data_IF_986531850925
#
_entry.id   IF_986531850925
#
_cell.length_a   1.000
_cell.length_b   1.000
_cell.length_c   1.000
_cell.angle_alpha   90.00
_cell.angle_beta   90.00
_cell.angle_gamma   90.00
#
_symmetry.space_group_name_H-M   'P 1'
#
loop_
_entity.id
_entity.type
_entity.pdbx_description
1 polymer ?
#
# COMPACT_ATOMS: atom_id res chain seq x y z
N UNK A 1 20.51 25.43 -36.41
CA UNK A 1 20.22 25.01 -34.96
C UNK A 1 19.21 23.79 -35.39
N UNK A 2 19.39 22.60 -35.11
CA UNK A 2 18.58 21.01 -35.92
C UNK A 2 18.88 20.51 -34.09
N UNK A 3 17.57 20.41 -33.35
CA UNK A 3 17.90 19.65 -32.04
C UNK A 3 17.56 18.26 -32.27
N UNK A 4 18.70 17.14 -31.79
CA UNK A 4 18.57 15.79 -31.79
C UNK A 4 17.39 15.21 -30.68
N UNK A 5 15.94 15.25 -31.46
CA UNK A 5 15.34 14.19 -30.99
C UNK A 5 15.89 12.71 -30.65
N UNK A 6 16.07 12.46 -29.30
CA UNK A 6 16.23 11.17 -28.72
C UNK A 6 14.35 10.64 -28.83
N UNK A 7 14.10 9.79 -29.99
CA UNK A 7 13.49 9.03 -29.85
C UNK A 7 13.50 7.74 -28.70
N UNK A 8 12.62 8.10 -27.45
CA UNK A 8 12.96 6.51 -26.62
C UNK A 8 12.41 5.24 -27.02
N UNK A 9 12.91 4.51 -27.93
CA UNK A 9 12.48 3.63 -28.23
C UNK A 9 12.44 2.43 -27.04
N UNK A 10 12.42 2.43 -26.45
CA UNK A 10 12.49 1.48 -24.92
C UNK A 10 10.89 1.80 -23.78
N UNK A 11 10.23 2.90 -24.62
CA UNK A 11 8.99 2.93 -23.89
C UNK A 11 8.00 1.59 -23.68
N UNK A 12 7.91 1.43 -24.83
CA UNK A 12 6.93 0.18 -25.42
C UNK A 12 6.95 -1.21 -24.88
N UNK A 13 8.36 -1.72 -24.05
CA UNK A 13 8.35 -2.72 -23.27
C UNK A 13 7.98 -2.06 -21.61
N UNK A 14 8.56 -1.08 -21.25
CA UNK A 14 8.80 -0.83 -19.90
C UNK A 14 6.51 -0.03 -19.62
N UNK A 15 6.22 -0.23 -20.77
CA UNK A 15 4.36 0.23 -20.84
C UNK A 15 3.77 -0.97 -20.56
N UNK A 16 4.38 -2.31 -21.44
CA UNK A 16 3.92 -3.69 -21.01
C UNK A 16 4.02 -4.41 -19.52
N UNK A 17 5.39 -4.07 -19.45
CA UNK A 17 5.46 -4.51 -17.68
C UNK A 17 5.06 -3.79 -16.98
N UNK A 18 4.97 -2.62 -17.39
CA UNK A 18 4.05 -1.35 -16.03
C UNK A 18 2.79 -2.01 -16.24
N UNK A 19 1.69 -2.65 -17.36
CA UNK A 19 0.59 -2.64 -17.61
C UNK A 19 0.48 -4.18 -17.13
N UNK A 20 1.04 -4.80 -16.92
CA UNK A 20 1.92 -6.39 -16.44
C UNK A 20 1.74 -6.32 -15.25
N UNK A 21 2.44 -5.24 -14.32
CA UNK A 21 2.58 -4.90 -12.93
C UNK A 21 1.13 -3.91 -12.34
N UNK A 22 0.31 -4.08 -13.51
CA UNK A 22 -1.26 -3.82 -12.29
C UNK A 22 -1.44 -4.83 -11.39
N UNK A 23 -1.64 -3.85 -10.21
CA UNK A 23 -2.29 -5.01 -8.82
C UNK A 23 -3.48 -5.55 -9.58
N UNK A 24 -3.17 -7.17 -9.02
CA UNK A 24 -4.25 -7.98 -9.34
C UNK A 24 -5.77 -7.99 -8.53
N UNK A 25 -6.65 -6.87 -8.79
CA UNK A 25 -7.71 -6.23 -8.49
C UNK A 25 -8.41 -5.56 -8.91
N UNK A 26 -9.72 -5.73 -8.43
CA UNK A 26 -11.02 -4.37 -9.06
C UNK A 26 -10.32 -3.34 -8.08
N UNK A 27 -10.37 -2.47 -9.04
CA UNK A 27 -10.19 -0.51 -8.53
C UNK A 27 -11.78 -0.14 -7.92
N UNK A 28 -13.05 -0.37 -8.29
CA UNK A 28 -14.17 -0.07 -7.84
C UNK A 28 -14.13 -1.04 -6.82
N UNK A 29 -13.88 -2.58 -6.55
CA UNK A 29 -14.03 -3.13 -5.05
C UNK A 29 -13.51 -2.78 -4.24
N UNK A 30 -11.87 -2.47 -4.46
CA UNK A 30 -11.00 -1.53 -3.70
C UNK A 30 -11.41 -0.51 -3.03
N UNK A 31 -11.89 0.64 -3.84
CA UNK A 31 -12.44 1.48 -3.22
C UNK A 31 -14.00 1.55 -2.36
N UNK A 32 -14.37 0.58 -2.77
CA UNK A 32 -16.01 -0.14 -1.63
C UNK A 32 -15.77 -0.32 -0.37
N UNK A 33 -14.24 -1.41 -0.07
CA UNK A 33 -13.97 -1.64 1.05
C UNK A 33 -13.40 -0.19 1.63
N UNK A 34 -12.41 0.60 0.79
CA UNK A 34 -12.00 1.57 1.08
C UNK A 34 -12.68 2.67 1.91
N UNK A 35 -13.77 2.87 1.43
CA UNK A 35 -14.83 3.69 1.79
C UNK A 35 -15.78 3.38 3.04
N UNK A 36 -15.83 2.32 3.25
CA UNK A 36 -16.56 1.26 4.59
C UNK A 36 -15.60 1.10 5.47
N UNK A 37 -14.28 0.97 5.26
CA UNK A 37 -13.37 0.81 6.15
C UNK A 37 -12.07 1.43 6.57
N UNK A 38 -12.00 2.34 5.88
CA UNK A 38 -11.04 3.29 5.93
C UNK A 38 -10.91 4.61 5.91
N UNK A 39 -12.06 5.34 5.15
CA UNK A 39 -12.34 6.56 4.71
C UNK A 39 -12.67 7.31 6.23
N UNK A 40 -12.49 6.60 7.18
CA UNK A 40 -13.51 7.54 8.14
C UNK A 40 -12.28 8.19 9.03
N UNK A 41 -11.10 7.47 8.82
CA UNK A 41 -9.45 8.07 9.30
C UNK A 41 -8.82 8.75 8.31
N UNK A 42 -8.95 7.97 7.02
CA UNK A 42 -7.75 7.92 6.22
C UNK A 42 -8.65 9.13 5.06
N UNK A 43 -9.82 9.83 5.47
CA UNK A 43 -10.58 10.60 3.99
C UNK A 43 -11.20 9.75 3.19
N UNK A 44 -11.99 10.25 2.18
CA UNK A 44 -12.75 9.64 1.36
C UNK A 44 -11.65 9.13 0.17
N UNK A 45 -10.85 9.89 0.07
CA UNK A 45 -9.62 10.35 -0.79
C UNK A 45 -8.23 9.47 -0.77
N UNK A 46 -7.85 8.62 0.81
CA UNK A 46 -6.72 8.12 0.79
C UNK A 46 -5.58 10.13 1.37
N UNK A 47 -6.44 10.86 1.22
CA UNK A 47 -5.13 12.22 1.30
C UNK A 47 -4.88 12.42 3.05
N UNK A 48 -5.47 11.49 3.94
CA UNK A 48 -5.31 11.51 5.44
C UNK A 48 -6.24 12.58 5.92
N UNK A 49 -6.26 13.02 7.43
CA UNK A 49 -7.60 13.63 7.81
C UNK A 49 -6.30 14.00 9.19
N UNK A 50 -6.39 14.94 10.26
CA UNK A 50 -5.98 15.22 10.90
C UNK A 50 -6.57 13.58 12.28
N UNK A 51 -6.94 12.55 12.05
CA UNK A 51 -7.22 11.57 12.30
C UNK A 51 -6.29 10.72 11.95
N UNK A 52 -5.73 10.27 10.53
CA UNK A 52 -4.49 9.79 10.48
C UNK A 52 -3.95 10.18 9.24
N UNK A 53 -2.68 9.84 8.46
CA UNK A 53 -1.98 10.53 7.75
C UNK A 53 -2.54 10.29 6.13
N UNK A 54 -1.81 11.03 5.21
CA UNK A 54 -1.97 10.37 3.90
C UNK A 54 -1.46 8.84 3.29
N UNK A 55 -2.34 8.28 2.93
CA UNK A 55 -2.00 7.06 2.49
C UNK A 55 -0.65 6.56 0.86
N UNK A 56 -1.13 8.03 -0.34
CA UNK A 56 -0.66 7.80 -1.37
C UNK A 56 0.87 7.73 -1.21
N UNK A 57 1.85 8.31 -0.59
CA UNK A 57 2.91 8.57 -0.98
C UNK A 57 3.39 7.16 -0.48
N UNK A 58 3.03 6.30 0.70
CA UNK A 58 3.40 5.24 0.80
C UNK A 58 3.35 4.05 0.10
N UNK A 59 2.09 3.93 -0.18
CA UNK A 59 2.08 2.73 -1.12
C UNK A 59 2.17 3.12 -2.65
N UNK A 60 2.70 4.78 -3.48
CA UNK A 60 3.11 4.62 -4.49
C UNK A 60 4.82 3.70 -4.11
N UNK A 61 5.21 4.08 -3.25
CA UNK A 61 6.17 2.80 -2.93
C UNK A 61 6.90 2.11 -2.79
N UNK A 62 5.36 1.61 -2.64
CA UNK A 62 5.09 0.09 -2.03
C UNK A 62 4.91 -0.88 -3.34
N UNK A 63 5.53 -1.98 -2.93
CA UNK A 63 4.78 -3.47 -3.95
C UNK A 63 3.93 -4.04 -3.13
N UNK A 64 3.15 -4.56 -4.18
CA UNK A 64 2.07 -5.19 -3.33
C UNK A 64 2.30 -6.49 -2.44
N UNK A 65 3.14 -7.21 -2.50
CA UNK A 65 3.28 -7.89 -1.77
C UNK A 65 3.74 -7.60 -0.51
N UNK A 66 4.42 -6.46 -0.43
CA UNK A 66 4.91 -5.37 0.83
C UNK A 66 3.64 -5.00 1.36
N UNK A 67 2.37 -4.21 0.83
CA UNK A 67 1.03 -3.83 0.75
C UNK A 67 0.22 -5.13 1.97
N UNK A 68 0.36 -6.20 0.93
CA UNK A 68 -0.41 -7.13 1.58
C UNK A 68 0.28 -7.70 2.93
N UNK A 69 1.52 -8.03 2.84
CA UNK A 69 2.04 -8.56 4.10
C UNK A 69 1.81 -7.65 5.47
N UNK A 70 2.25 -6.34 5.09
CA UNK A 70 1.66 -5.43 6.26
C UNK A 70 0.26 -5.21 6.74
N UNK A 71 -0.88 -5.61 6.12
CA UNK A 71 -2.06 -5.54 6.05
C UNK A 71 -2.40 -7.07 7.05
N UNK A 72 -1.79 -8.12 6.26
CA UNK A 72 -2.02 -9.40 7.13
C UNK A 72 -1.21 -9.43 8.45
N UNK A 73 0.39 -9.07 8.18
CA UNK A 73 0.92 -8.85 9.60
C UNK A 73 0.26 -8.27 10.68
N UNK A 74 -0.55 -6.88 10.78
CA UNK A 74 -1.70 -6.66 11.56
C UNK A 74 -2.93 -7.17 12.33
N UNK A 75 -3.22 -8.33 10.86
CA UNK A 75 -3.95 -8.90 11.79
C UNK A 75 -2.90 -10.26 11.89
N UNK A 76 -2.31 -10.35 11.99
CA UNK A 76 -1.25 -11.64 12.45
C UNK A 76 -0.53 -11.34 14.22
N UNK A 77 -0.99 -10.48 14.92
CA UNK A 77 -0.83 -10.40 16.27
C UNK A 77 -1.20 -11.99 16.96
N UNK A 78 -2.13 -12.63 15.95
CA UNK A 78 -2.49 -14.58 16.48
C UNK A 78 -1.32 -15.07 16.23
N UNK A 79 -0.41 -14.69 15.37
CA UNK A 79 0.56 -16.23 14.72
C UNK A 79 2.27 -15.18 14.63
N UNK A 80 2.70 -15.02 15.53
CA UNK A 80 4.22 -15.16 15.32
C UNK A 80 4.40 -16.57 14.70
N UNK A 81 4.82 -15.97 13.49
CA UNK A 81 6.70 -16.82 13.35
C UNK A 81 6.92 -15.94 12.02
N UNK A 82 8.46 -16.35 11.74
CA UNK A 82 9.62 -16.58 11.06
C UNK A 82 9.62 -15.11 10.25
N UNK A 83 10.51 -14.29 10.72
CA UNK A 83 11.78 -13.90 10.10
C UNK A 83 13.20 -14.96 9.60
N UNK A 84 14.00 -14.62 8.74
CA UNK A 84 14.99 -15.33 8.66
C UNK A 84 15.74 -14.54 9.83
N UNK A 85 16.75 -15.37 10.25
CA UNK A 85 17.39 -14.85 11.44
C UNK A 85 18.35 -13.70 11.04
N UNK A 86 18.57 -12.35 11.39
CA UNK A 86 19.27 -11.88 11.25
C UNK A 86 20.27 -11.90 12.01
N UNK A 87 21.50 -11.47 11.37
CA UNK A 87 22.73 -11.48 11.84
C UNK A 87 23.14 -10.32 13.40
N UNK A 88 23.57 -10.77 14.00
CA UNK A 88 23.95 -10.53 15.55
C UNK A 88 23.65 -8.72 15.47
N UNK A 89 24.28 -8.01 14.90
CA UNK A 89 24.01 -6.63 14.85
C UNK A 89 22.58 -5.74 14.22
N UNK A 90 22.37 -6.75 12.71
CA UNK A 90 21.01 -6.25 12.88
C UNK A 90 20.05 -6.48 13.47
N UNK A 91 19.98 -7.89 14.28
CA UNK A 91 19.25 -8.08 15.41
C UNK A 91 19.11 -7.21 16.63
N UNK A 92 20.28 -6.93 16.86
CA UNK A 92 20.55 -5.71 18.20
C UNK A 92 20.42 -4.72 17.49
N UNK A 93 19.94 -3.47 16.60
CA UNK A 93 19.20 -2.42 16.07
C UNK A 93 17.93 -2.18 16.14
N UNK A 94 17.65 -3.69 15.77
CA UNK A 94 16.08 -3.94 15.36
C UNK A 94 15.50 -3.93 16.99
N UNK A 95 16.25 -4.62 17.73
CA UNK A 95 16.06 -4.88 19.17
C UNK A 95 15.94 -3.38 20.06
N UNK A 96 17.08 -2.59 19.93
CA UNK A 96 17.39 -1.17 20.50
C UNK A 96 16.20 -0.38 19.76
N UNK A 97 15.59 -0.64 18.66
CA UNK A 97 14.67 -0.11 17.56
C UNK A 97 13.11 -0.20 18.06
N UNK A 98 12.55 -1.61 18.84
CA UNK A 98 11.79 -1.90 19.34
C UNK A 98 11.98 -1.90 20.72
N UNK A 99 12.84 -1.73 21.52
CA UNK A 99 12.77 -1.33 22.82
C UNK A 99 12.56 0.38 23.65
N UNK A 100 13.18 0.89 22.41
CA UNK A 100 13.24 2.53 22.60
C UNK A 100 11.53 2.75 21.79
N UNK A 101 10.73 1.98 21.52
CA UNK A 101 9.89 2.69 20.38
C UNK A 101 9.81 3.23 19.96
N UNK A 102 10.84 3.88 19.09
CA UNK A 102 11.39 4.77 18.36
C UNK A 102 10.96 4.57 16.78
N UNK A 103 9.99 3.86 16.90
CA UNK A 103 9.31 3.87 15.36
C UNK A 103 7.37 3.94 16.04
N UNK A 104 7.06 5.12 15.10
CA UNK A 104 5.60 5.13 15.54
C UNK A 104 4.79 3.82 14.72
N UNK A 105 4.18 2.95 16.03
CA UNK A 105 3.48 1.79 15.47
C UNK A 105 2.08 2.64 15.34
N UNK A 106 1.47 2.68 14.52
CA UNK A 106 0.24 3.48 13.96
C UNK A 106 -0.80 2.14 14.25
N UNK A 107 -1.35 1.83 15.44
CA UNK A 107 -1.93 0.96 15.75
C UNK A 107 -3.49 1.57 15.08
N UNK A 108 -3.96 0.84 13.94
CA UNK A 108 -5.14 0.80 13.28
C UNK A 108 -6.01 -0.23 13.85
N UNK A 109 -6.92 0.53 14.99
CA UNK A 109 -7.91 -0.84 15.37
C UNK A 109 -8.83 -1.01 14.89
N UNK A 110 -9.49 -0.55 14.42
CA UNK A 110 -10.91 -0.61 13.37
C UNK A 110 -10.75 -1.74 12.18
N UNK A 111 -9.88 -1.47 11.72
CA UNK A 111 -9.22 -2.72 10.55
C UNK A 111 -9.04 -4.22 10.90
N UNK A 112 -8.22 -4.44 11.97
CA UNK A 112 -8.20 -5.45 12.56
C UNK A 112 -9.01 -6.56 12.60
N UNK A 113 -9.08 -7.52 12.30
CA UNK A 113 -9.56 -8.37 12.59
C UNK A 113 -11.09 -8.84 11.77
N UNK A 114 -10.85 -7.99 10.60
CA UNK A 114 -11.81 -7.50 9.73
C UNK A 114 -11.89 -8.66 8.31
N UNK A 115 -12.83 -9.06 7.99
CA UNK A 115 -13.39 -10.39 7.69
C UNK A 115 -13.27 -9.80 5.88
N UNK A 116 -14.10 -8.65 5.73
CA UNK A 116 -14.22 -8.15 4.63
C UNK A 116 -12.80 -7.15 3.63
N UNK A 117 -11.96 -6.92 4.13
CA UNK A 117 -10.84 -6.51 4.34
C UNK A 117 -9.75 -7.54 4.02
N UNK A 118 -9.63 -8.83 4.93
CA UNK A 118 -8.88 -9.70 4.56
C UNK A 118 -9.33 -10.43 2.74
N UNK A 119 -10.86 -10.23 2.84
CA UNK A 119 -10.82 -10.98 1.60
C UNK A 119 -10.57 -10.08 0.30
N UNK A 120 -10.33 -8.58 0.14
CA UNK A 120 -10.71 -7.95 -0.74
C UNK A 120 -8.63 -6.73 -0.53
N UNK A 121 -7.95 -7.46 -0.12
CA UNK A 121 -6.71 -7.01 0.17
C UNK A 121 -5.83 -6.03 -1.02
N UNK A 122 -6.48 -7.78 -2.10
CA UNK A 122 -5.50 -7.05 -3.39
C UNK A 122 -6.17 -6.11 -4.25
N UNK A 123 -7.86 -5.54 -4.31
CA UNK A 123 -8.45 -5.14 -4.72
C UNK A 123 -8.41 -3.62 -3.72
N UNK A 124 -7.87 -3.31 -2.48
CA UNK A 124 -7.51 -2.32 -1.80
C UNK A 124 -6.23 -2.07 -2.24
N UNK A 125 -5.19 -2.99 -2.80
CA UNK A 125 -3.92 -2.45 -3.53
C UNK A 125 -4.54 -1.90 -4.53
N UNK A 126 -5.26 -2.50 -5.76
CA UNK A 126 -5.60 -1.75 -6.16
C UNK A 126 -6.18 -0.32 -6.80
N UNK A 127 -6.90 -0.07 -5.74
CA UNK A 127 -7.12 1.17 -5.49
C UNK A 127 -6.42 2.12 -5.15
N UNK A 128 -5.62 1.67 -3.99
CA UNK A 128 -5.08 3.02 -3.65
C UNK A 128 -3.80 3.26 -4.34
N UNK A 129 -3.38 1.90 -5.04
CA UNK A 129 -2.15 2.32 -6.05
C UNK A 129 -2.11 2.77 -7.31
N UNK A 130 -3.45 2.89 -7.68
CA UNK A 130 -3.96 3.62 -9.02
C UNK A 130 -4.49 5.14 -8.85
N UNK A 131 -4.93 5.29 -7.52
CA UNK A 131 -5.04 6.72 -7.08
C UNK A 131 -3.62 6.98 -6.89
N UNK A 132 -2.38 6.29 -6.17
CA UNK A 132 -1.21 7.10 -5.66
C UNK A 132 -0.41 7.19 -7.42
N UNK A 133 -0.73 6.51 -8.35
CA UNK A 133 -0.53 6.70 -9.59
C UNK A 133 -0.98 7.68 -10.24
N UNK A 134 -1.97 8.84 -9.89
CA UNK A 134 -3.18 9.56 -10.20
C UNK A 134 -3.67 9.28 -11.38
N UNK A 135 -3.35 7.58 -12.02
CA UNK A 135 -4.69 6.79 -12.57
C UNK A 135 -6.15 6.61 -12.49
N UNK A 136 -6.44 7.59 -10.97
CA UNK A 136 -7.94 7.28 -10.82
C UNK A 136 -8.22 8.44 -10.00
N UNK A 137 -9.50 8.93 -10.19
CA UNK A 137 -9.53 10.55 -9.77
C UNK A 137 -10.35 10.41 -8.47
N UNK A 138 -11.01 11.75 -8.33
CA UNK A 138 -11.37 12.07 -6.93
C UNK A 138 -12.65 11.49 -6.86
N UNK A 139 -12.92 10.53 -5.81
CA UNK A 139 -14.55 10.01 -5.82
C UNK A 139 -14.80 8.49 -6.28
N UNK A 140 -15.84 8.17 -6.88
CA UNK A 140 -16.43 6.86 -7.33
C UNK A 140 -15.16 6.43 -8.66
N UNK A 141 -14.62 5.40 -8.45
CA UNK A 141 -14.04 4.89 -9.78
C UNK A 141 -15.43 4.94 -10.79
N UNK A 142 -14.76 4.97 -12.05
CA UNK A 142 -15.74 4.43 -12.82
C UNK A 142 -15.48 3.37 -13.88
N UNK A 143 -16.05 2.33 -13.98
CA UNK A 143 -15.52 1.37 -14.80
C UNK A 143 -14.78 1.20 -15.86
#
# INVERSE_FOLDING_TARGET
>A
MAGCAVELKNKQPAQELAQEVQPAGSVYTGWRVFQDRCAACHGPNALGTAKAPDLLPKVREMSERRFVGLVLKRYDWNLAPHQPRPDGAALDQLVGQIMQRQGPVVIMPAWQGEPRVTARITDLFAYLSARSQDQQGLGRPVP
#
